data_IF_391212872618
#
_entry.id   IF_391212872618
#
_cell.length_a   1.000
_cell.length_b   1.000
_cell.length_c   1.000
_cell.angle_alpha   90.00
_cell.angle_beta   90.00
_cell.angle_gamma   90.00
#
_symmetry.space_group_name_H-M   'P 1'
#
loop_
_entity.id
_entity.type
_entity.pdbx_description
1 polymer ?
#
# COMPACT_ATOMS: atom_id res chain seq x y z
N UNK A 1 12.56 4.46 65.08
CA UNK A 1 12.41 3.37 63.87
C UNK A 1 10.85 4.28 62.88
N UNK A 2 11.76 4.90 61.90
CA UNK A 2 11.02 5.78 60.91
C UNK A 2 11.13 4.68 59.69
N UNK A 3 10.04 4.29 59.49
CA UNK A 3 9.66 3.36 58.43
C UNK A 3 10.00 3.92 56.72
N UNK A 4 10.80 3.13 56.52
CA UNK A 4 10.97 3.60 54.80
C UNK A 4 10.17 3.53 53.32
N UNK A 5 9.53 5.33 53.93
CA UNK A 5 8.22 5.57 53.00
C UNK A 5 8.52 5.57 51.26
N UNK A 6 9.80 5.71 51.41
CA UNK A 6 10.56 6.15 49.74
C UNK A 6 10.60 4.93 48.80
N UNK A 7 10.71 3.69 48.95
CA UNK A 7 11.01 2.81 47.53
C UNK A 7 9.48 2.73 47.10
N UNK A 8 8.02 2.80 47.04
CA UNK A 8 7.04 2.88 46.43
C UNK A 8 6.49 3.66 45.55
N UNK A 9 7.20 5.21 46.20
CA UNK A 9 6.77 6.73 45.44
C UNK A 9 7.88 6.52 43.95
N UNK A 10 9.32 5.94 43.94
CA UNK A 10 9.85 5.77 42.57
C UNK A 10 9.44 4.79 41.71
N UNK A 11 8.93 3.70 42.03
CA UNK A 11 8.42 2.44 41.62
C UNK A 11 6.76 3.09 40.80
N UNK A 12 6.16 4.28 41.11
CA UNK A 12 4.76 4.72 40.61
C UNK A 12 5.31 5.76 39.64
N UNK A 13 5.98 6.16 39.89
CA UNK A 13 6.19 7.21 38.67
C UNK A 13 6.80 6.58 37.31
N UNK A 14 7.75 5.79 37.51
CA UNK A 14 8.21 4.81 36.57
C UNK A 14 6.89 4.21 35.37
N UNK A 15 6.23 3.88 36.18
CA UNK A 15 5.04 3.01 35.17
C UNK A 15 4.09 4.30 34.64
N UNK A 16 4.21 5.53 34.77
CA UNK A 16 3.35 6.38 34.61
C UNK A 16 4.59 6.85 33.30
N UNK A 17 5.62 6.66 33.35
CA UNK A 17 6.57 7.40 32.15
C UNK A 17 6.89 6.30 31.44
N UNK A 18 5.93 5.16 30.86
CA UNK A 18 5.97 4.06 30.20
C UNK A 18 4.93 4.24 28.85
N UNK A 19 3.81 4.82 29.52
CA UNK A 19 2.17 4.99 28.43
C UNK A 19 2.44 5.86 27.54
N UNK A 20 3.84 6.58 27.24
CA UNK A 20 3.85 7.30 26.29
C UNK A 20 4.51 7.08 24.99
N UNK A 21 4.37 5.75 24.74
CA UNK A 21 4.45 5.27 23.25
C UNK A 21 3.00 5.31 22.26
N UNK A 22 3.67 6.35 21.31
CA UNK A 22 2.42 6.60 20.18
C UNK A 22 1.61 5.38 19.88
N UNK A 23 0.60 5.13 19.98
CA UNK A 23 -0.62 4.03 19.79
C UNK A 23 -0.59 4.32 18.06
N UNK A 24 -0.27 5.11 17.49
CA UNK A 24 0.04 5.89 16.15
C UNK A 24 0.98 5.12 14.99
N UNK A 25 1.76 4.07 15.63
CA UNK A 25 2.56 3.07 14.76
C UNK A 25 1.42 2.67 14.19
N UNK A 26 0.69 2.66 13.65
CA UNK A 26 -0.51 1.27 12.74
C UNK A 26 0.46 1.36 11.38
N UNK A 27 1.55 -0.07 11.57
CA UNK A 27 1.98 0.24 10.80
C UNK A 27 0.95 -0.56 9.01
N UNK A 28 0.64 0.04 8.21
CA UNK A 28 0.36 -0.28 6.63
C UNK A 28 0.35 -1.98 6.96
N UNK A 29 -0.95 -2.31 7.39
CA UNK A 29 -0.65 -4.03 7.79
C UNK A 29 -1.32 -4.60 6.48
N UNK A 30 -1.51 -4.29 5.15
CA UNK A 30 -1.66 -4.65 4.25
C UNK A 30 -0.80 -4.54 2.67
N UNK A 31 0.17 -4.30 3.37
CA UNK A 31 1.45 -4.44 2.19
C UNK A 31 2.25 -2.88 1.07
N UNK A 32 1.56 -2.18 1.50
CA UNK A 32 1.43 -0.83 1.07
C UNK A 32 0.77 -0.75 -0.55
N UNK A 33 1.34 0.41 -1.11
CA UNK A 33 1.02 0.67 -2.82
C UNK A 33 2.12 -0.20 -3.29
N UNK A 34 1.94 -0.55 -4.41
CA UNK A 34 2.62 -1.60 -5.63
C UNK A 34 2.70 -0.21 -6.34
N UNK A 35 3.82 -0.43 -7.52
CA UNK A 35 4.09 0.67 -8.49
C UNK A 35 4.41 -0.40 -9.21
N UNK A 36 3.48 -0.94 -10.55
CA UNK A 36 4.58 -1.81 -11.11
C UNK A 36 5.22 -0.91 -12.46
N UNK A 37 5.99 -1.35 -13.15
CA UNK A 37 7.13 -1.10 -14.06
C UNK A 37 7.36 -1.92 -15.40
N UNK A 38 6.94 -2.89 -15.34
CA UNK A 38 6.39 -3.72 -16.68
C UNK A 38 4.60 -4.40 -16.26
N UNK A 39 4.46 -4.49 -17.69
CA UNK A 39 5.02 -4.58 -19.25
C UNK A 39 5.04 -2.71 -20.09
N UNK A 40 4.19 -1.86 -18.61
CA UNK A 40 4.55 -0.70 -18.98
C UNK A 40 4.93 0.08 -17.25
N UNK A 41 5.34 1.26 -17.53
CA UNK A 41 5.85 2.12 -16.70
C UNK A 41 4.86 2.32 -15.92
N UNK A 42 5.32 2.63 -14.19
CA UNK A 42 3.63 3.41 -13.45
C UNK A 42 2.54 3.12 -13.66
N UNK A 43 2.47 1.86 -13.60
CA UNK A 43 0.64 1.54 -13.02
C UNK A 43 1.00 1.08 -11.09
N UNK A 44 0.00 2.34 -11.25
CA UNK A 44 -0.34 2.00 -9.32
C UNK A 44 -1.54 0.84 -8.78
N UNK A 45 -1.05 0.23 -7.94
CA UNK A 45 -2.25 -0.48 -7.66
C UNK A 45 -1.96 -0.46 -5.70
N UNK A 46 -2.81 0.17 -5.07
CA UNK A 46 -2.99 0.66 -3.21
C UNK A 46 -3.94 -0.14 -2.86
N UNK A 47 -3.29 -0.83 -1.99
CA UNK A 47 -3.92 -1.94 -0.53
C UNK A 47 -5.06 -1.35 0.11
N UNK A 48 -4.50 -0.12 0.43
CA UNK A 48 -5.51 0.86 1.68
C UNK A 48 -6.56 1.24 0.65
N UNK A 49 -7.07 1.23 -0.46
CA UNK A 49 -8.03 1.53 -1.21
C UNK A 49 -8.90 0.32 -1.37
N UNK A 50 -8.18 -0.91 -1.48
CA UNK A 50 -8.98 -2.10 -1.95
C UNK A 50 -9.39 -2.69 -0.27
N UNK A 51 -8.54 -2.91 0.39
CA UNK A 51 -8.51 -3.58 2.02
C UNK A 51 -9.20 -2.37 2.69
N UNK A 52 -9.00 -1.43 3.39
CA UNK A 52 -9.16 -0.48 3.97
C UNK A 52 -10.34 0.12 3.70
N UNK A 53 -10.91 0.87 2.47
CA UNK A 53 -11.44 1.26 2.04
C UNK A 53 -12.95 0.92 1.86
N UNK A 54 -12.65 -0.01 0.97
CA UNK A 54 -13.23 -0.92 0.31
C UNK A 54 -14.16 -2.15 1.16
N UNK A 55 -13.15 -2.61 2.05
CA UNK A 55 -13.14 -3.81 3.17
C UNK A 55 -12.97 -5.21 2.12
N UNK A 56 -12.21 -4.88 1.74
CA UNK A 56 -11.85 -6.36 0.66
C UNK A 56 -11.31 -7.60 1.80
N UNK A 57 -11.39 -8.38 1.74
CA UNK A 57 -10.57 -9.74 2.66
C UNK A 57 -9.12 -10.13 1.55
N UNK A 58 -7.99 -10.38 2.12
CA UNK A 58 -7.00 -10.72 1.69
C UNK A 58 -6.73 -11.57 0.93
N UNK A 59 -7.85 -12.79 0.51
CA UNK A 59 -7.81 -13.58 0.28
C UNK A 59 -8.51 -13.64 -1.21
N UNK A 60 -9.09 -12.62 -1.41
CA UNK A 60 -10.51 -12.31 -2.62
C UNK A 60 -8.95 -12.04 -3.57
N UNK A 61 -7.54 -11.83 -3.08
CA UNK A 61 -6.76 -11.65 -4.37
C UNK A 61 -5.68 -12.67 -4.27
N UNK A 62 -5.96 -12.87 -3.01
CA UNK A 62 -4.35 -13.84 -2.73
C UNK A 62 -4.66 -15.03 -2.40
N UNK A 63 -4.19 -16.55 -2.39
CA UNK A 63 -2.82 -16.49 -3.48
C UNK A 63 -2.88 -16.53 -5.26
N UNK A 64 -4.68 -16.47 -5.39
CA UNK A 64 -5.54 -16.98 -6.78
C UNK A 64 -4.94 -15.94 -7.82
N UNK A 65 -5.31 -14.52 -7.78
CA UNK A 65 -5.11 -13.52 -8.27
C UNK A 65 -3.73 -13.02 -8.59
N UNK A 66 -3.55 -13.31 -7.25
CA UNK A 66 -1.72 -12.18 -7.22
C UNK A 66 -0.99 -13.19 -6.29
N UNK A 67 0.09 -13.54 -6.37
CA UNK A 67 0.76 -13.90 -5.15
C UNK A 67 1.23 -12.62 -4.32
N UNK A 68 1.66 -12.89 -3.08
CA UNK A 68 1.68 -12.45 -1.54
C UNK A 68 3.40 -11.93 -1.63
N UNK A 69 3.92 -11.37 -2.90
CA UNK A 69 4.80 -10.91 -3.30
C UNK A 69 4.78 -9.83 -4.21
N UNK A 70 5.49 -8.52 -3.97
CA UNK A 70 4.89 -7.38 -5.19
C UNK A 70 5.95 -7.67 -5.67
N UNK A 71 5.47 -7.35 -7.35
CA UNK A 71 5.48 -7.06 -8.61
C UNK A 71 5.76 -8.60 -9.26
N UNK A 72 5.17 -10.24 -8.35
CA UNK A 72 5.41 -11.16 -9.19
C UNK A 72 4.53 -11.14 -10.47
N UNK A 73 3.42 -10.42 -10.15
CA UNK A 73 2.57 -10.40 -11.36
C UNK A 73 3.72 -9.74 -12.59
N UNK A 74 3.93 -8.97 -12.94
CA UNK A 74 4.81 -7.77 -13.85
C UNK A 74 6.20 -8.68 -14.39
N UNK A 75 6.23 -10.18 -13.88
CA UNK A 75 7.49 -11.15 -14.48
C UNK A 75 6.45 -12.47 -15.34
N UNK A 76 5.45 -12.41 -15.57
CA UNK A 76 4.58 -12.99 -16.32
C UNK A 76 4.29 -12.43 -17.60
N UNK A 77 4.49 -13.08 -18.68
CA UNK A 77 4.17 -12.98 -19.81
C UNK A 77 2.72 -12.37 -20.20
N UNK A 78 1.90 -12.94 -19.58
CA UNK A 78 0.15 -12.66 -19.86
C UNK A 78 -0.02 -11.98 -19.17
N UNK A 79 0.73 -10.81 -18.50
CA UNK A 79 0.14 -9.41 -17.14
C UNK A 79 0.20 -8.65 -18.03
N UNK A 80 -0.97 -8.42 -18.77
CA UNK A 80 -1.10 -7.73 -20.11
C UNK A 80 -2.88 -7.08 -20.30
N UNK A 81 -2.95 -6.39 -20.85
CA UNK A 81 -4.28 -5.53 -20.81
C UNK A 81 -5.37 -6.81 -21.10
N UNK A 82 -5.05 -7.30 -22.27
CA UNK A 82 -5.91 -8.46 -22.77
C UNK A 82 -5.70 -9.42 -21.74
N UNK A 83 -5.30 -9.74 -20.90
CA UNK A 83 -5.68 -11.16 -19.82
C UNK A 83 -6.45 -10.17 -18.69
N UNK A 84 -6.40 -8.67 -18.78
CA UNK A 84 -7.54 -8.38 -17.74
C UNK A 84 -8.48 -8.24 -18.38
N UNK A 85 -9.07 -7.92 -19.85
CA UNK A 85 -10.27 -8.21 -20.45
C UNK A 85 -10.49 -9.68 -20.69
N UNK A 86 -10.03 -10.68 -19.92
CA UNK A 86 -10.00 -11.42 -20.45
C UNK A 86 -10.61 -12.51 -18.58
N UNK A 87 -10.61 -11.14 -17.71
CA UNK A 87 -10.92 -11.68 -16.42
C UNK A 87 -9.97 -11.76 -15.43
N UNK A 88 -8.57 -12.10 -15.71
CA UNK A 88 -7.34 -11.87 -15.04
C UNK A 88 -7.03 -10.86 -14.49
N UNK A 89 -6.58 -11.00 -13.19
CA UNK A 89 -5.86 -9.98 -12.75
C UNK A 89 -6.55 -8.83 -12.18
N UNK A 90 -6.21 -7.21 -12.49
CA UNK A 90 -6.81 -6.57 -12.18
C UNK A 90 -8.16 -6.70 -13.03
N UNK A 91 -8.48 -7.30 -13.90
CA UNK A 91 -9.91 -6.65 -14.73
C UNK A 91 -11.01 -8.32 -14.26
N UNK A 92 -10.32 -9.18 -13.24
CA UNK A 92 -11.22 -10.23 -12.37
C UNK A 92 -12.18 -9.33 -11.73
N UNK A 93 -12.13 -7.98 -11.57
CA UNK A 93 -13.16 -7.09 -11.08
C UNK A 93 -12.93 -5.76 -11.80
N UNK A 94 -12.37 -5.14 -12.32
CA UNK A 94 -12.13 -3.66 -13.33
C UNK A 94 -12.60 -4.47 -14.08
N UNK A 95 -13.92 -5.20 -14.66
CA UNK A 95 -15.32 -5.80 -15.44
C UNK A 95 -15.51 -4.41 -15.98
N UNK A 96 -16.12 -3.55 -15.12
CA UNK A 96 -17.24 -2.49 -15.81
C UNK A 96 -18.48 -3.08 -15.10
N UNK A 97 -18.77 -4.13 -14.19
CA UNK A 97 -19.47 -4.56 -13.75
C UNK A 97 -19.58 -4.60 -12.26
N UNK A 98 -18.40 -4.70 -11.65
CA UNK A 98 -17.66 -4.72 -10.50
C UNK A 98 -17.53 -3.54 -10.13
N UNK A 99 -16.65 -3.50 -10.41
CA UNK A 99 -15.87 -2.38 -10.66
C UNK A 99 -15.50 -1.50 -12.07
N UNK A 100 -15.06 -0.30 -12.13
CA UNK A 100 -15.01 0.17 -13.30
C UNK A 100 -14.25 -0.21 -14.40
N UNK A 101 -14.72 -0.32 -15.75
CA UNK A 101 -13.90 -1.30 -16.28
C UNK A 101 -12.44 -0.42 -17.02
N UNK A 102 -11.28 -1.68 -17.00
CA UNK A 102 -10.19 -1.32 -17.33
C UNK A 102 -9.44 -0.84 -18.57
N UNK A 103 -10.56 -1.36 -19.69
CA UNK A 103 -10.17 -1.05 -20.67
C UNK A 103 -11.15 0.60 -21.28
N UNK A 104 -11.14 0.98 -20.61
CA UNK A 104 -12.06 2.98 -20.39
C UNK A 104 -11.37 3.50 -19.88
N UNK A 105 -10.81 3.33 -18.49
CA UNK A 105 -10.23 4.05 -17.36
C UNK A 105 -8.74 3.94 -17.14
N UNK A 106 -7.97 4.12 -18.08
CA UNK A 106 -6.41 3.75 -18.30
C UNK A 106 -5.79 4.51 -17.34
N UNK A 107 -6.06 6.19 -17.00
CA UNK A 107 -4.99 7.24 -15.83
C UNK A 107 -5.77 6.77 -14.75
N UNK A 108 -6.54 6.23 -14.67
CA UNK A 108 -6.56 5.58 -13.16
C UNK A 108 -5.61 4.92 -12.23
N UNK A 109 -5.07 3.65 -13.07
CA UNK A 109 -3.70 3.16 -12.84
C UNK A 109 -2.91 3.34 -13.48
N UNK A 110 -1.92 4.05 -14.72
CA UNK A 110 -1.28 4.52 -15.51
C UNK A 110 -0.78 5.88 -14.87
N UNK A 111 -0.21 6.05 -14.25
CA UNK A 111 0.10 7.15 -13.70
C UNK A 111 1.41 8.37 -14.07
N UNK A 112 2.01 7.49 -15.10
CA UNK A 112 2.78 8.30 -15.93
C UNK A 112 4.24 8.62 -15.33
N UNK A 113 5.19 9.16 -15.51
CA UNK A 113 6.39 9.32 -15.26
C UNK A 113 6.06 10.33 -14.00
N UNK A 114 5.57 11.27 -13.95
CA UNK A 114 5.32 12.30 -12.57
C UNK A 114 4.93 11.98 -11.70
N UNK A 115 3.92 10.75 -12.04
CA UNK A 115 3.18 10.30 -10.55
C UNK A 115 3.89 9.26 -10.33
N UNK A 116 5.21 8.63 -10.89
CA UNK A 116 6.07 7.68 -10.42
C UNK A 116 6.99 8.09 -9.64
N UNK A 117 7.56 9.64 -10.15
CA UNK A 117 8.12 10.13 -9.32
C UNK A 117 7.66 10.67 -7.81
N UNK A 118 6.61 11.19 -7.67
CA UNK A 118 5.99 11.62 -6.53
C UNK A 118 5.83 10.50 -5.88
N UNK A 119 5.65 9.37 -5.99
CA UNK A 119 5.18 8.02 -5.47
C UNK A 119 6.37 7.42 -4.79
N UNK A 120 7.27 7.57 -5.98
CA UNK A 120 8.51 6.75 -5.75
C UNK A 120 9.41 7.39 -5.22
N UNK A 121 9.11 8.61 -4.10
CA UNK A 121 9.92 9.38 -3.37
C UNK A 121 11.23 9.87 -4.40
N UNK A 122 11.26 9.79 -5.84
CA UNK A 122 12.71 10.87 -6.45
C UNK A 122 12.26 11.60 -6.98
N UNK A 123 11.34 12.75 -6.62
CA UNK A 123 10.20 14.10 -7.02
C UNK A 123 11.09 14.84 -5.45
N UNK A 124 11.50 14.54 -4.33
CA UNK A 124 12.16 15.59 -3.56
C UNK A 124 13.64 15.98 -3.45
N UNK A 125 14.63 15.55 -4.98
CA UNK A 125 15.87 15.97 -4.85
C UNK A 125 15.43 16.97 -6.25
N UNK A 126 15.04 17.42 -7.17
CA UNK A 126 14.87 18.23 -8.00
C UNK A 126 14.46 19.90 -7.75
N UNK A 127 13.76 19.92 -6.59
CA UNK A 127 13.33 20.98 -6.42
C UNK A 127 14.09 22.74 -6.10
N UNK A 128 15.40 21.92 -5.92
CA UNK A 128 16.54 23.19 -5.22
C UNK A 128 17.12 23.22 -6.68
N UNK A 129 17.08 22.96 -7.93
CA UNK A 129 17.40 23.91 -9.49
C UNK A 129 16.67 24.39 -10.45
N UNK A 130 15.91 25.25 -9.64
CA UNK A 130 14.88 26.39 -10.68
C UNK A 130 14.55 27.28 -10.47
N UNK A 131 15.03 28.63 -10.34
CA UNK A 131 15.04 29.78 -10.44
C UNK A 131 15.84 30.38 -9.03
#
# INVERSE_FOLDING_TARGET
MKKTLIPMLVTLVAVLAYSSAPLNAEGVFHGGDVIYTKPVMSVIFSHAIHVEDIGLGCQICHPDLFMMSSLAAEEYDDFTMQALTDGKYCGACHDGSWAFASDTQCARCHIGVKGFEALSGRGEEDTDKSH
#
